data_IF_413279666525
#
_entry.id   IF_413279666525
#
_cell.length_a   1.000
_cell.length_b   1.000
_cell.length_c   1.000
_cell.angle_alpha   90.00
_cell.angle_beta   90.00
_cell.angle_gamma   90.00
#
_symmetry.space_group_name_H-M   'P 1'
#
loop_
_entity.id
_entity.type
_entity.pdbx_description
1 polymer ?
#
# COMPACT_ATOMS: atom_id res chain seq x y z
N UNK A 1 -12.56 31.22 51.03
CA UNK A 1 -12.16 30.05 50.59
C UNK A 1 -11.70 30.75 48.73
N UNK A 2 -10.87 31.11 48.33
CA UNK A 2 -10.78 31.23 46.84
C UNK A 2 -9.43 30.10 46.34
N UNK A 3 -10.53 29.73 45.41
CA UNK A 3 -9.93 28.33 44.42
C UNK A 3 -8.70 29.03 43.61
N UNK A 4 -7.79 28.36 43.74
CA UNK A 4 -6.54 28.51 42.78
C UNK A 4 -6.70 27.71 41.67
N UNK A 5 -7.19 27.98 40.60
CA UNK A 5 -7.87 27.11 39.63
C UNK A 5 -6.78 27.59 38.14
N UNK A 6 -6.28 28.63 37.54
CA UNK A 6 -5.65 28.74 36.60
C UNK A 6 -4.24 28.32 36.17
N UNK A 7 -3.59 27.86 37.11
CA UNK A 7 -1.89 27.56 36.90
C UNK A 7 -1.88 25.94 36.45
N UNK A 8 -3.05 25.18 36.32
CA UNK A 8 -2.63 23.89 35.59
C UNK A 8 -3.19 24.04 34.14
N UNK A 9 -3.89 24.57 33.97
CA UNK A 9 -4.14 24.68 32.29
C UNK A 9 -3.07 25.30 31.54
N UNK A 10 -1.93 26.54 31.72
CA UNK A 10 -1.03 27.02 30.87
C UNK A 10 0.11 25.73 30.64
N UNK A 11 0.19 24.73 31.57
CA UNK A 11 1.83 24.22 31.03
C UNK A 11 1.10 23.03 30.26
N UNK A 12 -0.32 22.73 30.32
CA UNK A 12 -0.84 21.04 29.48
C UNK A 12 -1.06 22.26 27.75
N UNK A 13 -1.43 23.53 27.50
CA UNK A 13 -1.46 24.16 26.61
C UNK A 13 -0.23 24.17 25.70
N UNK A 14 0.47 24.40 26.45
CA UNK A 14 2.17 24.59 25.97
C UNK A 14 2.81 23.18 25.75
N UNK A 15 2.69 22.44 26.13
CA UNK A 15 2.70 21.11 25.78
C UNK A 15 1.95 20.20 24.46
N UNK A 16 0.70 20.83 24.73
CA UNK A 16 0.08 20.87 23.18
C UNK A 16 0.13 21.39 22.60
N UNK A 17 0.54 22.85 22.71
CA UNK A 17 1.05 23.35 21.56
C UNK A 17 2.33 23.20 20.79
N UNK A 18 3.39 22.59 21.80
CA UNK A 18 4.56 22.21 21.25
C UNK A 18 4.59 21.05 20.69
N UNK A 19 3.84 20.14 20.80
CA UNK A 19 3.74 19.00 20.44
C UNK A 19 3.46 19.26 18.77
N UNK A 20 1.64 19.87 18.34
CA UNK A 20 1.29 20.46 17.77
C UNK A 20 2.32 21.15 16.18
N UNK A 21 3.37 21.70 16.81
CA UNK A 21 4.09 22.50 16.17
C UNK A 21 5.41 22.06 15.84
N UNK A 22 5.65 20.66 16.62
CA UNK A 22 6.66 19.66 16.14
C UNK A 22 6.50 18.65 15.61
N UNK A 23 4.81 18.14 15.02
CA UNK A 23 4.45 17.87 14.57
C UNK A 23 3.88 18.38 13.00
N UNK A 24 3.97 19.31 13.04
CA UNK A 24 3.77 20.06 11.68
C UNK A 24 5.03 20.35 10.85
N UNK A 25 5.93 21.02 12.07
CA UNK A 25 7.49 21.51 11.00
C UNK A 25 8.09 19.77 11.08
N UNK A 26 7.65 19.00 11.42
CA UNK A 26 8.51 17.57 11.05
C UNK A 26 7.87 17.11 9.43
N UNK A 27 6.28 17.35 9.50
CA UNK A 27 5.87 17.49 7.75
C UNK A 27 6.26 18.15 7.11
N UNK A 28 6.53 19.29 7.62
CA UNK A 28 6.67 20.00 6.34
C UNK A 28 8.56 20.14 6.10
N UNK A 29 9.40 19.47 6.53
CA UNK A 29 10.83 19.20 6.53
C UNK A 29 10.97 18.14 5.77
N UNK A 30 9.92 17.16 5.42
CA UNK A 30 10.21 16.26 4.89
C UNK A 30 9.62 16.28 3.90
N UNK A 31 8.64 16.94 3.05
CA UNK A 31 8.67 17.83 1.94
C UNK A 31 9.42 18.78 1.34
N UNK A 32 10.27 19.47 1.72
CA UNK A 32 11.75 20.33 1.25
C UNK A 32 12.52 19.42 1.08
N UNK A 33 13.24 18.78 2.00
CA UNK A 33 14.32 17.61 1.57
C UNK A 33 14.70 16.93 0.75
N UNK A 34 13.22 16.36 -0.27
CA UNK A 34 13.09 15.18 -0.73
C UNK A 34 13.13 15.48 -2.45
N UNK A 35 13.82 17.03 -2.66
CA UNK A 35 14.71 16.79 -4.15
C UNK A 35 15.45 15.78 -4.14
N UNK A 36 15.25 14.59 -4.07
CA UNK A 36 15.76 13.23 -5.12
C UNK A 36 15.03 13.30 -6.22
N UNK A 37 16.14 14.19 -6.84
CA UNK A 37 16.00 14.06 -8.42
C UNK A 37 16.20 12.94 -9.07
N UNK A 38 14.58 12.31 -9.07
CA UNK A 38 14.90 10.48 -9.31
C UNK A 38 13.91 11.23 -10.78
N UNK A 39 14.94 10.32 -11.79
CA UNK A 39 14.74 10.29 -12.96
C UNK A 39 13.30 9.31 -13.07
N UNK A 40 12.09 10.20 -13.43
CA UNK A 40 10.79 9.43 -13.00
C UNK A 40 10.81 8.86 -14.72
N UNK A 41 11.43 7.43 -14.70
CA UNK A 41 11.54 6.99 -16.15
C UNK A 41 10.06 5.66 -15.78
N UNK A 42 9.00 5.84 -16.18
CA UNK A 42 7.85 5.36 -16.63
C UNK A 42 6.86 5.00 -14.80
N UNK A 43 6.53 6.34 -13.81
CA UNK A 43 5.77 6.43 -12.70
C UNK A 43 4.52 6.47 -13.73
N UNK A 44 4.09 7.93 -15.00
CA UNK A 44 3.39 8.10 -15.68
C UNK A 44 2.05 7.37 -15.73
N UNK A 45 1.39 6.50 -15.88
CA UNK A 45 0.91 5.27 -15.90
C UNK A 45 0.30 4.57 -14.74
N UNK A 46 0.66 5.02 -13.33
CA UNK A 46 0.15 4.46 -12.31
C UNK A 46 -1.27 5.27 -12.19
N UNK A 47 -2.14 4.22 -12.01
CA UNK A 47 -3.57 4.66 -11.76
C UNK A 47 -4.05 5.38 -11.02
N UNK A 48 -5.41 6.13 -10.68
CA UNK A 48 -5.52 7.20 -10.18
C UNK A 48 -5.92 6.64 -8.99
N UNK A 49 -6.85 5.40 -9.11
CA UNK A 49 -7.31 4.58 -7.71
C UNK A 49 -6.69 3.05 -7.96
N UNK A 50 -6.58 2.72 -6.90
CA UNK A 50 -5.80 1.22 -6.94
C UNK A 50 -6.69 0.53 -6.48
N UNK A 51 -6.47 -0.86 -7.36
CA UNK A 51 -7.37 -2.24 -6.72
C UNK A 51 -6.36 -3.22 -6.63
N UNK A 52 -7.12 -3.87 -5.54
CA UNK A 52 -6.23 -4.85 -4.62
C UNK A 52 -5.88 -5.94 -5.80
N UNK A 53 -7.16 -6.67 -6.30
CA UNK A 53 -6.65 -7.52 -7.17
C UNK A 53 -6.07 -7.44 -8.69
N UNK A 54 -6.65 -6.19 -9.26
CA UNK A 54 -5.92 -5.69 -10.31
C UNK A 54 -4.67 -5.50 -10.45
N UNK A 55 -4.05 -4.66 -9.34
CA UNK A 55 -2.90 -3.95 -9.65
C UNK A 55 -1.66 -4.53 -8.30
N UNK A 56 -2.41 -5.21 -7.28
CA UNK A 56 -1.62 -5.01 -5.88
C UNK A 56 -1.28 -6.54 -5.90
N UNK A 57 -2.31 -7.43 -6.09
CA UNK A 57 -2.36 -8.89 -6.01
C UNK A 57 -1.32 -9.50 -7.10
N UNK A 58 -1.02 -9.18 -7.85
CA UNK A 58 -0.10 -9.52 -9.50
C UNK A 58 1.31 -9.37 -8.56
N UNK A 59 1.75 -7.87 -8.27
CA UNK A 59 2.93 -7.50 -7.84
C UNK A 59 3.20 -8.97 -6.52
N UNK A 60 2.46 -8.54 -5.61
CA UNK A 60 2.92 -9.74 -4.38
C UNK A 60 3.06 -10.89 -4.58
N UNK A 61 2.40 -11.43 -5.26
CA UNK A 61 1.92 -12.72 -5.97
C UNK A 61 3.32 -12.86 -6.34
N UNK A 62 3.56 -12.53 -7.75
CA UNK A 62 5.07 -12.40 -8.54
C UNK A 62 6.35 -12.32 -8.07
N UNK A 63 6.29 -11.36 -7.04
CA UNK A 63 7.76 -10.37 -5.87
C UNK A 63 7.72 -11.28 -4.56
N UNK A 64 7.18 -11.31 -4.10
CA UNK A 64 6.97 -11.88 -2.81
C UNK A 64 6.53 -13.14 -2.49
N UNK A 65 5.38 -13.81 -2.83
CA UNK A 65 4.94 -15.17 -2.40
C UNK A 65 5.91 -16.18 -2.64
N UNK A 66 7.28 -16.32 -3.17
CA UNK A 66 7.97 -17.20 -2.82
C UNK A 66 8.50 -17.01 -1.58
N UNK A 67 8.76 -16.30 -1.06
CA UNK A 67 9.92 -16.01 -0.03
C UNK A 67 7.98 -16.03 1.12
N UNK A 68 6.65 -15.14 1.44
CA UNK A 68 6.05 -14.93 1.94
C UNK A 68 4.51 -15.17 1.09
N UNK A 69 4.88 -16.68 1.18
CA UNK A 69 3.42 -16.89 0.13
C UNK A 69 2.60 -18.15 1.29
N UNK A 70 1.83 -19.26 0.86
CA UNK A 70 0.77 -19.94 1.00
C UNK A 70 2.60 -21.31 1.85
N UNK A 71 3.24 -21.46 1.27
CA UNK A 71 4.04 -22.49 1.27
C UNK A 71 5.08 -22.71 2.36
N UNK A 72 4.77 -23.30 3.38
CA UNK A 72 5.04 -23.05 4.93
C UNK A 72 7.02 -23.53 4.48
N UNK A 73 7.06 -24.83 4.18
CA UNK A 73 8.53 -25.33 3.45
C UNK A 73 9.63 -23.63 3.16
N UNK A 74 9.00 -22.77 2.23
CA UNK A 74 9.82 -21.87 1.66
C UNK A 74 9.40 -20.59 2.12
N UNK A 75 8.41 -20.01 3.47
CA UNK A 75 8.18 -19.17 4.32
C UNK A 75 9.05 -18.71 4.95
N UNK A 76 9.63 -17.47 4.52
CA UNK A 76 10.36 -16.76 5.59
C UNK A 76 9.60 -15.88 6.82
N UNK A 77 10.51 -15.88 7.69
CA UNK A 77 10.06 -14.88 9.03
C UNK A 77 8.62 -14.77 9.35
N UNK A 78 7.96 -16.51 8.99
CA UNK A 78 6.58 -16.59 9.19
C UNK A 78 5.39 -15.82 8.85
N UNK A 79 6.20 -15.32 7.74
CA UNK A 79 4.88 -13.81 7.06
C UNK A 79 4.51 -14.40 6.08
N UNK A 80 3.16 -14.04 6.02
CA UNK A 80 1.90 -14.44 5.13
C UNK A 80 1.41 -13.12 4.15
N UNK A 81 1.66 -13.09 3.23
CA UNK A 81 1.26 -11.80 2.68
C UNK A 81 -0.07 -12.39 1.63
N UNK A 82 0.02 -13.43 1.34
CA UNK A 82 -1.37 -14.01 0.55
C UNK A 82 -2.57 -14.26 1.63
N UNK A 83 -2.77 -13.69 2.88
CA UNK A 83 -3.71 -13.38 3.77
C UNK A 83 -4.23 -11.85 4.14
N UNK A 84 -5.30 -11.86 4.22
CA UNK A 84 -5.44 -10.53 5.05
C UNK A 84 -4.82 -10.04 6.44
N UNK A 85 -4.88 -11.38 7.38
CA UNK A 85 -4.13 -11.61 8.48
C UNK A 85 -2.39 -11.06 8.22
N UNK A 86 -2.38 -11.53 7.46
CA UNK A 86 -0.57 -11.62 7.17
C UNK A 86 -0.10 -10.10 6.60
N UNK A 87 -1.05 -9.75 5.88
CA UNK A 87 -0.27 -7.85 5.37
C UNK A 87 -0.94 -7.00 6.37
N UNK A 88 -1.72 -7.38 7.72
CA UNK A 88 -1.54 -6.63 8.63
C UNK A 88 -1.03 -6.76 10.05
N UNK A 89 -0.62 -8.03 10.15
CA UNK A 89 0.39 -8.33 11.04
C UNK A 89 1.47 -7.52 11.47
N UNK A 90 2.12 -7.67 12.64
CA UNK A 90 3.04 -7.25 13.30
C UNK A 90 4.40 -7.98 12.85
N UNK A 91 5.75 -7.87 12.18
CA UNK A 91 6.51 -8.58 11.90
C UNK A 91 7.11 -8.96 13.54
N UNK A 92 7.89 -9.86 13.12
CA UNK A 92 8.39 -10.99 14.66
C UNK A 92 9.91 -10.21 15.02
N UNK A 93 10.45 -9.43 13.95
CA UNK A 93 12.34 -8.90 14.42
C UNK A 93 12.07 -7.76 14.73
N UNK A 94 10.77 -6.90 14.29
CA UNK A 94 11.05 -5.48 14.28
C UNK A 94 9.81 -5.19 15.23
N UNK A 95 8.64 -5.75 15.53
CA UNK A 95 7.20 -5.18 16.27
C UNK A 95 6.87 -4.34 15.45
N UNK A 96 6.90 -4.07 13.94
CA UNK A 96 6.14 -3.21 13.19
C UNK A 96 5.40 -3.76 12.30
N UNK A 97 4.09 -3.05 11.86
CA UNK A 97 3.05 -3.55 11.31
C UNK A 97 3.23 -3.98 9.74
N UNK A 98 3.51 -4.65 8.88
CA UNK A 98 3.65 -4.91 7.85
C UNK A 98 2.69 -4.03 6.73
N UNK A 99 1.65 -3.28 7.28
CA UNK A 99 0.68 -3.03 7.28
C UNK A 99 -0.36 -1.87 7.91
N UNK A 100 0.67 -0.44 8.02
CA UNK A 100 -0.65 -0.11 9.08
C UNK A 100 -0.90 0.89 9.56
N UNK A 101 -2.48 0.37 9.38
CA UNK A 101 -3.43 0.79 8.79
C UNK A 101 -3.46 2.22 9.91
N UNK A 102 -3.09 2.79 10.79
CA UNK A 102 -3.16 4.21 11.77
C UNK A 102 -1.96 4.55 11.02
N UNK A 103 -0.72 4.92 10.79
CA UNK A 103 0.02 5.28 10.58
C UNK A 103 0.89 4.54 9.11
N UNK A 104 0.08 5.06 8.08
CA UNK A 104 0.16 4.33 6.39
C UNK A 104 2.12 4.60 5.72
N UNK A 105 2.14 5.42 6.39
CA UNK A 105 4.15 5.50 5.94
C UNK A 105 5.04 4.96 6.87
N UNK A 106 4.22 4.81 8.29
CA UNK A 106 5.02 3.37 8.75
C UNK A 106 5.20 2.47 8.70
N UNK A 107 4.47 1.94 7.28
CA UNK A 107 4.58 0.50 7.46
C UNK A 107 5.58 -0.19 6.83
N UNK A 108 6.03 -0.67 7.18
CA UNK A 108 7.21 -1.86 7.27
C UNK A 108 7.08 -2.26 5.81
N UNK A 109 6.25 -2.39 5.41
CA UNK A 109 6.22 -3.13 3.70
C UNK A 109 7.37 -1.32 2.99
N UNK A 110 6.61 -0.20 3.05
CA UNK A 110 6.93 0.79 1.98
C UNK A 110 8.61 0.78 2.67
N UNK A 111 9.25 0.39 3.60
CA UNK A 111 10.35 1.18 4.23
C UNK A 111 11.20 -0.28 3.88
N UNK A 112 10.76 -0.95 3.53
CA UNK A 112 11.24 -2.47 2.71
C UNK A 112 11.89 -2.40 1.20
N UNK A 113 10.62 -1.89 1.00
CA UNK A 113 10.99 -1.77 -0.58
C UNK A 113 11.54 -0.53 -1.55
N UNK A 114 11.78 0.57 -0.38
CA UNK A 114 12.41 1.79 -1.08
C UNK A 114 13.89 1.70 -0.09
N UNK A 115 14.40 0.43 0.75
CA UNK A 115 15.09 0.88 1.62
C UNK A 115 16.75 0.81 0.58
N UNK A 116 17.50 1.21 0.86
CA UNK A 116 19.23 1.31 -0.18
C UNK A 116 19.52 -0.08 0.39
N UNK A 117 19.91 -0.05 1.79
CA UNK A 117 20.28 -1.17 2.03
C UNK A 117 20.26 -2.82 1.63
N UNK A 118 21.10 -3.54 0.97
CA UNK A 118 20.83 -5.07 0.86
C UNK A 118 20.64 -5.44 1.69
N UNK A 119 20.72 -5.39 2.53
CA UNK A 119 19.97 -6.73 3.90
C UNK A 119 19.08 -6.29 4.38
N UNK A 120 18.33 -5.26 3.81
CA UNK A 120 17.05 -5.14 4.21
C UNK A 120 15.69 -4.83 3.59
N UNK A 121 16.70 -4.36 2.23
CA UNK A 121 15.53 -4.30 0.95
C UNK A 121 15.00 -5.61 0.56
N UNK A 122 13.53 -5.69 0.45
CA UNK A 122 12.42 -6.40 0.02
C UNK A 122 12.62 -6.33 -1.56
N UNK A 123 12.49 -7.31 -2.29
CA UNK A 123 12.80 -8.77 -2.52
C UNK A 123 14.01 -8.44 -2.08
N UNK A 124 15.19 -9.16 -1.29
CA UNK A 124 16.64 -9.48 -1.26
C UNK A 124 17.41 -9.37 -2.90
N UNK A 125 18.29 -8.74 -3.33
CA UNK A 125 18.62 -8.57 -4.52
C UNK A 125 18.89 -10.03 -5.22
N UNK A 126 19.33 -11.07 -3.94
CA UNK A 126 19.73 -12.17 -4.84
C UNK A 126 18.70 -13.27 -4.95
N UNK A 127 17.22 -12.75 -4.84
CA UNK A 127 15.88 -13.64 -5.30
C UNK A 127 15.58 -13.28 -7.01
N UNK A 128 16.81 -12.15 -7.67
CA UNK A 128 16.18 -12.26 -8.73
C UNK A 128 14.47 -11.46 -8.70
N UNK A 129 13.80 -10.89 -8.00
CA UNK A 129 12.74 -10.63 -7.83
C UNK A 129 12.19 -9.03 -7.64
N UNK A 130 13.70 -8.51 -7.99
CA UNK A 130 13.41 -6.97 -7.76
C UNK A 130 12.17 -6.01 -8.43
N UNK A 131 11.73 -5.07 -7.60
CA UNK A 131 10.64 -4.47 -7.92
C UNK A 131 11.21 -3.41 -9.01
N UNK A 132 10.52 -2.66 -10.06
CA UNK A 132 10.36 -2.33 -10.73
C UNK A 132 9.66 -0.67 -10.28
N UNK A 133 9.99 0.55 -10.26
CA UNK A 133 9.85 1.82 -9.88
C UNK A 133 8.18 2.17 -9.79
N UNK A 134 7.84 1.66 -11.39
CA UNK A 134 5.88 1.00 -11.45
C UNK A 134 5.43 0.44 -10.06
N UNK A 135 5.78 -0.60 -9.81
CA UNK A 135 5.61 -1.70 -8.94
C UNK A 135 5.18 -1.47 -7.34
N UNK A 136 6.37 -0.53 -6.98
CA UNK A 136 6.67 0.48 -5.58
C UNK A 136 5.82 1.38 -5.65
N UNK A 137 5.79 2.39 -6.63
CA UNK A 137 4.43 3.19 -6.06
C UNK A 137 2.69 2.35 -6.18
N UNK A 138 2.74 1.68 -7.19
CA UNK A 138 1.66 0.97 -6.93
C UNK A 138 1.53 0.48 -5.44
N UNK A 139 2.28 0.28 -5.02
CA UNK A 139 2.24 -0.87 -3.88
C UNK A 139 2.10 0.24 -2.58
N UNK A 140 2.84 1.46 -2.84
CA UNK A 140 2.73 2.32 -1.45
C UNK A 140 1.44 3.36 -2.16
N UNK A 141 1.50 3.75 -3.40
CA UNK A 141 -0.16 4.01 -3.68
C UNK A 141 -1.69 3.42 -2.90
N UNK A 142 -1.51 2.21 -3.09
CA UNK A 142 -2.43 1.26 -2.47
C UNK A 142 -2.58 1.15 -0.59
N UNK A 143 -1.42 1.50 -0.48
CA UNK A 143 -0.77 1.87 1.18
C UNK A 143 -1.58 2.77 1.67
N UNK A 144 -1.41 4.07 1.19
CA UNK A 144 -1.73 5.40 1.41
C UNK A 144 -3.48 5.59 0.94
N UNK A 145 -4.13 4.53 0.02
CA UNK A 145 -5.48 4.59 -0.02
C UNK A 145 -5.87 3.70 0.73
N UNK A 146 -5.62 3.59 1.98
CA UNK A 146 -6.20 2.44 3.11
C UNK A 146 -6.09 1.31 2.74
N UNK A 147 -5.24 0.79 2.04
CA UNK A 147 -4.44 -0.31 2.11
C UNK A 147 -5.86 -1.93 1.80
N UNK A 148 -7.04 -1.63 1.07
CA UNK A 148 -8.31 -2.33 1.13
C UNK A 148 -7.65 -3.60 0.45
N UNK A 149 -7.80 -4.82 1.18
CA UNK A 149 -7.62 -6.01 0.50
C UNK A 149 -9.20 -6.64 0.02
N UNK A 150 -8.76 -7.29 -1.02
CA UNK A 150 -10.17 -8.05 -1.74
C UNK A 150 -9.59 -9.61 -1.86
N UNK A 151 -11.02 -10.33 -1.73
CA UNK A 151 -10.62 -11.45 -1.99
C UNK A 151 -10.75 -11.92 -3.19
N UNK A 152 -9.98 -12.93 -3.41
CA UNK A 152 -9.10 -13.01 -4.73
C UNK A 152 -10.64 -13.30 -6.15
N UNK A 153 -10.79 -12.45 -7.11
CA UNK A 153 -11.77 -12.20 -7.97
C UNK A 153 -12.68 -13.71 -8.36
N UNK A 154 -12.58 -14.31 -8.88
CA UNK A 154 -12.61 -15.96 -8.11
C UNK A 154 -13.92 -16.22 -7.56
N UNK A 155 -13.52 -15.82 -6.17
CA UNK A 155 -14.79 -16.19 -5.09
C UNK A 155 -15.58 -14.73 -4.60
N UNK A 156 -15.55 -14.12 -5.73
CA UNK A 156 -16.79 -12.64 -5.53
C UNK A 156 -17.71 -13.10 -6.53
N UNK A 157 -19.09 -13.25 -6.21
CA UNK A 157 -20.17 -13.31 -7.06
C UNK A 157 -19.84 -12.34 -8.13
N UNK A 158 -20.24 -12.47 -9.16
CA UNK A 158 -20.74 -11.89 -10.55
C UNK A 158 -21.82 -11.04 -9.83
N UNK A 159 -21.16 -9.31 -10.42
CA UNK A 159 -22.56 -8.83 -10.43
C UNK A 159 -23.12 -8.79 -11.98
N UNK A 160 -24.06 -8.20 -11.85
CA UNK A 160 -25.05 -7.80 -13.19
C UNK A 160 -24.12 -6.38 -13.27
N UNK A 161 -23.07 -6.10 -14.51
CA UNK A 161 -22.90 -4.19 -14.65
C UNK A 161 -24.52 -3.48 -14.95
N UNK A 162 -24.75 -2.81 -15.00
CA UNK A 162 -25.40 -1.40 -15.07
C UNK A 162 -26.00 -1.31 -16.55
N UNK A 163 -26.73 -1.81 -17.81
CA UNK A 163 -26.19 -1.66 -18.49
C UNK A 163 -26.57 -0.31 -19.24
N UNK A 164 -25.28 0.25 -19.64
CA UNK A 164 -25.29 1.28 -19.92
C UNK A 164 -26.54 2.04 -21.27
N UNK A 165 -27.58 2.90 -21.03
CA UNK A 165 -28.33 3.79 -21.75
C UNK A 165 -27.82 3.51 -23.14
N UNK A 166 -27.73 2.51 -24.63
CA UNK A 166 -27.23 2.98 -25.69
C UNK A 166 -28.08 2.76 -26.63
N UNK A 167 -27.83 4.13 -27.24
CA UNK A 167 -29.07 4.00 -28.69
C UNK A 167 -28.20 3.24 -29.42
N UNK A 168 -29.35 2.34 -29.95
CA UNK A 168 -29.38 1.40 -31.51
C UNK A 168 -27.74 0.02 -31.28
N UNK A 169 -28.18 -1.05 -30.98
CA UNK A 169 -27.13 -2.17 -31.05
C UNK A 169 -27.51 -2.78 -31.92
N UNK A 170 -28.20 -2.75 -32.95
CA UNK A 170 -28.39 -3.45 -33.99
C UNK A 170 -27.60 -4.41 -34.59
N UNK A 171 -26.20 -3.64 -34.40
CA UNK A 171 -25.00 -3.76 -35.65
C UNK A 171 -23.81 -4.69 -34.99
N UNK A 172 -24.05 -4.88 -33.67
CA UNK A 172 -23.45 -6.04 -33.09
C UNK A 172 -23.42 -7.33 -33.23
N UNK A 173 -24.17 -7.29 -33.18
CA UNK A 173 -24.87 -9.26 -33.32
C UNK A 173 -24.83 -9.21 -34.96
N UNK A 174 -24.40 -8.80 -35.91
CA UNK A 174 -24.38 -9.25 -37.43
C UNK A 174 -22.95 -9.91 -37.00
N UNK A 175 -21.96 -9.71 -36.51
CA UNK A 175 -20.59 -10.53 -36.68
C UNK A 175 -20.62 -11.87 -36.20
N UNK A 176 -21.57 -12.10 -35.61
CA UNK A 176 -21.45 -13.59 -35.28
C UNK A 176 -21.64 -14.45 -35.96
N UNK A 177 -22.60 -14.48 -36.99
CA UNK A 177 -23.24 -14.96 -37.70
C UNK A 177 -23.09 -15.28 -38.81
N UNK A 178 -21.61 -15.25 -39.40
CA UNK A 178 -20.99 -15.18 -40.92
C UNK A 178 -20.32 -16.42 -40.64
N UNK A 179 -20.20 -17.31 -40.55
CA UNK A 179 -19.31 -18.18 -39.86
C UNK A 179 -19.68 -19.50 -40.70
N UNK A 180 -20.12 -20.01 -41.35
CA UNK A 180 -20.31 -20.96 -42.48
C UNK A 180 -19.55 -21.00 -43.95
#
# INVERSE_FOLDING_TARGET
MKKNLPYLIIPFLLIFGLNYFKSKSYTDSYIENNDLNFEVKDVSNVPENIDFNFHVNPIISDKCFACHGPDDKQRKANLRLDTKEGLYQMTEDLLKKVVDLENLEESEMIRRIYHENESIVMPPPESNLALSEYEKEVLKKWILQGAKWKKHWSFIKPEIPEIPDTVSYTHLRAHETTNY
#
